data_IF_524093834278
#
_entry.id   IF_524093834278
#
_cell.length_a   1.000
_cell.length_b   1.000
_cell.length_c   1.000
_cell.angle_alpha   90.00
_cell.angle_beta   90.00
_cell.angle_gamma   90.00
#
_symmetry.space_group_name_H-M   'P 1'
#
loop_
_entity.id
_entity.type
_entity.pdbx_description
1 polymer ?
#
# COMPACT_ATOMS: atom_id res chain seq x y z
N UNK A 1 13.47 30.24 -12.77
CA UNK A 1 14.73 30.26 -11.61
C UNK A 1 15.79 29.05 -11.30
N UNK A 2 16.55 30.02 -11.36
CA UNK A 2 17.75 28.60 -10.78
C UNK A 2 17.47 28.34 -9.28
N UNK A 3 17.60 27.04 -9.03
CA UNK A 3 17.81 26.30 -7.89
C UNK A 3 19.34 25.69 -7.35
N UNK A 4 20.14 26.26 -6.72
CA UNK A 4 21.43 25.95 -6.46
C UNK A 4 21.66 24.82 -6.08
N UNK A 5 20.41 23.64 -5.68
CA UNK A 5 20.22 22.37 -5.51
C UNK A 5 20.09 22.00 -7.20
N UNK A 6 19.69 22.37 -8.53
CA UNK A 6 19.20 21.60 -9.00
C UNK A 6 20.24 22.53 -10.26
N UNK A 7 21.77 22.84 -10.35
CA UNK A 7 22.50 23.73 -10.66
C UNK A 7 22.32 23.53 -12.85
N UNK A 8 21.89 22.42 -13.20
CA UNK A 8 21.75 22.46 -14.60
C UNK A 8 20.18 22.51 -15.01
N UNK A 9 19.54 22.96 -14.34
CA UNK A 9 18.57 22.80 -14.39
C UNK A 9 17.59 24.85 -14.49
N UNK A 10 16.28 24.93 -15.26
CA UNK A 10 15.71 26.15 -15.00
C UNK A 10 14.50 26.12 -14.82
N UNK A 11 14.33 26.24 -13.57
CA UNK A 11 12.52 25.34 -13.66
C UNK A 11 11.75 26.56 -13.28
N UNK A 12 10.81 26.42 -13.98
CA UNK A 12 9.61 27.43 -14.44
C UNK A 12 8.15 26.74 -13.32
N UNK A 13 8.39 27.52 -11.91
CA UNK A 13 7.00 26.57 -11.28
C UNK A 13 5.78 26.92 -11.22
N UNK A 14 5.60 28.00 -12.23
CA UNK A 14 4.36 28.51 -12.54
C UNK A 14 3.64 27.89 -13.92
N UNK A 15 4.32 27.32 -14.72
CA UNK A 15 4.54 26.47 -15.69
C UNK A 15 4.51 25.19 -15.40
N UNK A 16 4.59 24.95 -14.38
CA UNK A 16 5.35 23.31 -13.77
C UNK A 16 6.35 22.50 -14.77
N UNK A 17 7.45 23.17 -15.22
CA UNK A 17 7.90 23.08 -16.18
C UNK A 17 9.76 22.98 -16.23
N UNK A 18 10.45 22.20 -16.59
CA UNK A 18 11.85 21.90 -16.18
C UNK A 18 12.68 21.99 -17.63
N UNK A 19 13.42 22.91 -17.62
CA UNK A 19 14.56 23.31 -18.79
C UNK A 19 15.65 22.70 -18.40
N UNK A 20 16.28 21.63 -18.75
CA UNK A 20 17.73 21.44 -18.86
C UNK A 20 18.67 21.84 -19.80
N UNK A 21 20.20 22.57 -19.16
CA UNK A 21 20.97 23.58 -19.51
C UNK A 21 21.77 22.57 -20.25
N UNK A 22 21.90 21.48 -19.94
CA UNK A 22 22.84 20.41 -20.06
C UNK A 22 22.27 19.85 -21.57
N UNK A 23 21.01 19.31 -21.85
CA UNK A 23 20.43 19.11 -22.58
C UNK A 23 20.05 20.15 -23.86
N UNK A 24 20.20 20.98 -23.49
CA UNK A 24 19.33 22.52 -24.04
C UNK A 24 17.58 22.30 -24.67
N UNK A 25 16.74 21.48 -23.53
CA UNK A 25 15.82 21.08 -23.99
C UNK A 25 14.85 21.25 -22.71
N UNK A 26 13.68 21.02 -23.00
CA UNK A 26 12.42 20.90 -21.64
C UNK A 26 13.11 19.27 -21.43
N UNK A 27 13.00 18.61 -20.33
CA UNK A 27 13.38 17.37 -19.52
C UNK A 27 11.96 16.80 -19.43
N UNK A 28 11.40 15.29 -18.80
CA UNK A 28 10.34 15.18 -18.74
C UNK A 28 9.70 14.08 -19.60
N UNK A 29 9.73 12.60 -19.02
CA UNK A 29 8.40 11.85 -20.51
C UNK A 29 7.35 11.55 -19.47
N UNK A 30 6.09 10.99 -19.89
CA UNK A 30 5.11 10.28 -19.06
C UNK A 30 5.30 8.66 -19.34
N UNK A 31 5.01 8.62 -17.69
CA UNK A 31 5.28 7.17 -16.79
C UNK A 31 4.13 6.43 -17.33
N UNK A 32 3.91 5.14 -17.17
CA UNK A 32 2.63 4.42 -17.39
C UNK A 32 1.26 5.06 -16.18
N UNK A 33 1.98 5.59 -14.99
CA UNK A 33 1.21 6.13 -13.91
C UNK A 33 0.32 7.74 -14.31
N UNK A 34 0.66 7.82 -15.64
CA UNK A 34 0.48 9.41 -16.42
C UNK A 34 1.03 10.49 -15.62
N UNK A 35 2.37 10.19 -14.42
CA UNK A 35 3.12 11.32 -14.11
C UNK A 35 4.47 11.47 -15.18
N UNK A 36 4.53 12.97 -15.13
CA UNK A 36 5.95 13.39 -16.03
C UNK A 36 7.26 13.05 -14.83
N UNK A 37 8.12 12.28 -15.39
CA UNK A 37 9.10 11.59 -15.09
C UNK A 37 10.50 12.59 -15.51
N UNK A 38 11.54 12.30 -14.83
CA UNK A 38 12.85 13.01 -15.14
C UNK A 38 13.52 12.14 -14.39
N UNK A 39 14.97 11.98 -15.18
CA UNK A 39 15.75 11.50 -14.49
C UNK A 39 16.57 12.54 -13.24
N UNK A 40 16.68 11.85 -12.03
CA UNK A 40 16.81 12.64 -10.78
C UNK A 40 18.58 13.46 -10.96
N UNK A 41 19.05 14.47 -10.51
CA UNK A 41 20.14 14.77 -9.98
C UNK A 41 20.99 14.23 -9.44
N UNK A 42 22.16 14.04 -9.14
CA UNK A 42 22.71 12.96 -7.93
C UNK A 42 22.52 13.09 -6.74
N UNK A 43 22.18 12.64 -5.98
CA UNK A 43 21.62 12.63 -4.21
C UNK A 43 20.74 12.80 -4.12
N UNK A 44 19.79 12.93 -5.40
CA UNK A 44 18.15 12.46 -5.07
C UNK A 44 17.31 11.45 -5.86
N UNK A 45 16.45 11.23 -4.83
CA UNK A 45 15.65 10.19 -4.98
C UNK A 45 14.33 10.56 -5.99
N UNK A 46 14.17 11.39 -5.78
CA UNK A 46 12.73 11.75 -7.03
C UNK A 46 12.84 11.59 -8.05
N UNK A 47 11.49 11.04 -8.74
CA UNK A 47 11.82 11.25 -10.68
C UNK A 47 10.71 12.07 -11.06
N UNK A 48 10.21 12.70 -10.20
CA UNK A 48 8.59 13.06 -10.75
C UNK A 48 8.60 14.56 -10.85
N UNK A 49 8.35 15.15 -11.86
CA UNK A 49 8.40 16.38 -11.67
C UNK A 49 7.97 17.45 -11.44
N UNK A 50 6.85 17.30 -10.77
CA UNK A 50 5.89 17.91 -9.75
C UNK A 50 6.63 17.79 -8.37
N UNK A 51 7.18 16.80 -7.88
CA UNK A 51 8.10 17.25 -6.63
C UNK A 51 9.73 18.59 -6.63
N UNK A 52 10.23 18.39 -7.87
CA UNK A 52 11.12 19.42 -7.88
C UNK A 52 10.60 20.91 -8.32
N UNK A 53 9.26 20.82 -9.15
CA UNK A 53 8.86 22.17 -8.87
C UNK A 53 8.42 22.60 -6.96
N UNK A 54 7.35 21.59 -6.86
CA UNK A 54 7.30 22.38 -5.38
C UNK A 54 8.83 22.53 -4.60
N UNK A 55 9.43 21.77 -4.36
CA UNK A 55 11.13 21.86 -3.94
C UNK A 55 11.76 23.22 -4.22
N UNK A 56 11.45 22.95 -5.60
CA UNK A 56 12.22 24.66 -6.08
C UNK A 56 11.42 25.93 -5.27
N UNK A 57 10.27 25.71 -5.73
CA UNK A 57 9.10 27.18 -5.50
C UNK A 57 9.02 27.13 -3.55
N UNK A 58 9.47 25.95 -2.64
CA UNK A 58 9.52 26.36 -0.95
C UNK A 58 10.97 26.58 -0.99
N UNK A 59 12.14 26.05 -1.15
CA UNK A 59 13.47 26.31 -0.91
C UNK A 59 13.70 25.06 -0.59
N UNK A 60 12.72 23.96 0.00
CA UNK A 60 13.43 22.77 0.75
C UNK A 60 12.79 21.78 0.21
N UNK A 61 13.66 20.60 1.09
CA UNK A 61 13.18 19.15 0.16
C UNK A 61 12.44 18.70 0.76
N UNK A 62 11.01 17.94 0.56
CA UNK A 62 9.60 16.90 0.97
C UNK A 62 9.93 16.13 2.34
N UNK A 63 9.36 16.68 3.42
CA UNK A 63 9.69 16.35 4.62
C UNK A 63 9.26 14.95 4.34
N UNK A 64 9.95 13.65 5.15
CA UNK A 64 9.36 12.71 5.32
C UNK A 64 7.96 12.22 5.71
N UNK A 65 7.27 11.44 5.07
CA UNK A 65 6.30 10.85 5.41
C UNK A 65 4.89 11.70 4.79
N UNK A 66 5.66 12.69 3.81
CA UNK A 66 5.18 13.57 3.18
C UNK A 66 4.68 13.60 1.14
N UNK A 67 3.60 13.61 0.80
CA UNK A 67 3.74 13.20 -0.79
C UNK A 67 3.07 15.17 -1.15
N UNK A 68 3.67 14.87 -2.47
CA UNK A 68 2.72 16.02 -3.32
C UNK A 68 1.68 15.62 -4.39
N UNK A 69 1.05 16.43 -3.82
CA UNK A 69 -1.05 16.10 -4.27
C UNK A 69 -1.03 16.74 -5.47
N UNK A 70 -1.74 16.88 -6.51
CA UNK A 70 -2.21 17.69 -7.53
C UNK A 70 -3.39 17.70 -6.95
N UNK A 71 -4.08 19.10 -6.53
CA UNK A 71 -5.21 19.56 -6.28
C UNK A 71 -6.48 19.36 -7.27
N UNK A 72 -6.34 19.62 -8.47
CA UNK A 72 -7.39 19.21 -9.43
C UNK A 72 -7.27 17.94 -9.74
N UNK A 73 -6.60 16.86 -9.63
CA UNK A 73 -6.16 15.27 -9.84
C UNK A 73 -5.44 15.23 -10.88
N UNK A 74 -5.27 16.16 -12.34
CA UNK A 74 -4.48 16.62 -13.61
C UNK A 74 -3.04 16.65 -12.80
N UNK A 75 -2.68 14.86 -13.16
CA UNK A 75 -0.86 14.84 -13.07
C UNK A 75 0.05 15.24 -14.04
N UNK A 76 -0.30 16.25 -14.93
CA UNK A 76 -0.54 16.80 -16.23
C UNK A 76 0.31 18.20 -15.93
N UNK A 77 -0.53 18.51 -14.42
CA UNK A 77 -0.88 20.01 -14.38
C UNK A 77 0.25 20.33 -13.17
N UNK A 78 1.54 20.86 -13.79
CA UNK A 78 2.74 20.34 -12.48
C UNK A 78 2.91 21.75 -11.69
N UNK A 79 1.56 22.92 -12.47
CA UNK A 79 2.01 24.37 -12.07
C UNK A 79 1.83 24.25 -10.17
N UNK A 80 3.10 25.41 -9.73
CA UNK A 80 3.03 25.51 -7.99
C UNK A 80 1.63 25.78 -7.51
N UNK A 81 0.81 26.20 -7.94
CA UNK A 81 -0.66 26.78 -8.11
C UNK A 81 -1.65 25.45 -7.38
N UNK A 82 -1.08 24.13 -8.14
CA UNK A 82 -2.02 23.24 -8.14
C UNK A 82 -1.12 21.96 -7.60
N UNK A 83 -0.06 22.26 -6.55
CA UNK A 83 0.15 21.77 -6.03
C UNK A 83 0.26 21.35 -4.63
N UNK A 84 -0.20 20.37 -3.64
CA UNK A 84 -0.03 20.51 -2.68
C UNK A 84 0.84 19.17 -1.40
N UNK A 85 1.31 19.87 -0.24
CA UNK A 85 2.42 19.01 0.57
C UNK A 85 1.04 18.74 1.25
N UNK A 86 0.77 17.25 1.27
CA UNK A 86 0.16 16.11 1.91
C UNK A 86 0.63 14.90 2.72
N UNK A 87 -0.07 14.85 4.31
CA UNK A 87 0.71 13.28 4.73
C UNK A 87 0.24 12.28 3.66
N UNK A 88 1.06 11.21 4.03
CA UNK A 88 0.79 10.18 3.03
C UNK A 88 -0.08 9.23 3.10
N UNK A 89 0.09 8.73 4.87
CA UNK A 89 -0.99 8.33 5.27
C UNK A 89 -2.86 8.93 5.22
N UNK A 90 -2.85 9.95 5.43
CA UNK A 90 -3.99 10.82 4.99
C UNK A 90 -4.19 10.34 3.47
N UNK A 91 -3.21 10.79 2.67
CA UNK A 91 -3.23 10.64 1.40
C UNK A 91 -3.71 9.28 0.70
N UNK A 92 -3.54 8.29 1.21
CA UNK A 92 -3.32 7.29 0.54
C UNK A 92 -5.01 6.55 1.17
N UNK A 93 -5.20 6.87 2.64
CA UNK A 93 -6.75 6.96 3.21
C UNK A 93 -7.43 7.48 2.15
N UNK A 94 -7.65 8.89 1.66
CA UNK A 94 -8.57 9.62 1.12
C UNK A 94 -8.55 9.13 -0.56
N UNK A 95 -7.73 8.55 -1.04
CA UNK A 95 -7.60 7.76 -2.30
C UNK A 95 -8.48 6.67 -2.34
N UNK A 96 -8.81 5.88 -1.07
CA UNK A 96 -9.10 4.34 -1.02
C UNK A 96 -10.40 4.47 -0.75
N UNK A 97 -11.00 5.82 0.40
CA UNK A 97 -12.25 5.79 0.56
C UNK A 97 -13.44 5.83 -0.72
N UNK A 98 -14.26 4.58 -0.41
CA UNK A 98 -15.37 4.29 -1.47
C UNK A 98 -14.90 3.16 -2.03
N UNK A 99 -13.30 2.86 -2.40
CA UNK A 99 -12.88 1.62 -3.20
C UNK A 99 -13.78 0.97 -2.46
N UNK A 100 -15.15 -0.51 -3.41
CA UNK A 100 -15.19 -1.38 -3.46
C UNK A 100 -14.18 -2.45 -3.42
N UNK A 101 -13.71 -3.14 -3.17
CA UNK A 101 -12.97 -4.63 -3.94
C UNK A 101 -13.69 -5.35 -4.04
N UNK A 102 -13.32 -5.87 -5.29
CA UNK A 102 -14.20 -6.67 -6.30
C UNK A 102 -14.06 -8.44 -5.30
N UNK A 103 -15.43 -9.12 -5.18
CA UNK A 103 -15.45 -10.31 -4.73
C UNK A 103 -14.18 -11.37 -4.68
N UNK A 104 -13.82 -11.52 -5.99
CA UNK A 104 -12.51 -12.08 -6.26
C UNK A 104 -11.42 -11.80 -5.37
N UNK A 105 -10.92 -10.45 -5.02
CA UNK A 105 -10.32 -9.46 -4.50
C UNK A 105 -9.92 -10.14 -3.04
N UNK A 106 -11.73 -9.46 -2.32
CA UNK A 106 -11.65 -10.55 -1.26
C UNK A 106 -11.53 -11.63 -0.74
N UNK A 107 -11.88 -12.56 -1.63
CA UNK A 107 -11.66 -13.90 -1.85
C UNK A 107 -10.63 -14.23 -1.37
N UNK A 108 -9.48 -13.52 -2.49
CA UNK A 108 -8.08 -13.99 -2.24
C UNK A 108 -7.74 -13.75 -1.27
N UNK A 109 -7.37 -12.57 -0.47
CA UNK A 109 -7.17 -11.88 0.92
C UNK A 109 -7.73 -12.59 2.05
N UNK A 110 -9.14 -13.14 1.82
CA UNK A 110 -9.45 -14.04 2.65
C UNK A 110 -8.54 -15.71 3.06
N UNK A 111 -8.15 -16.31 1.67
CA UNK A 111 -7.67 -17.44 1.67
C UNK A 111 -6.50 -16.69 1.62
N UNK A 112 -5.36 -15.97 1.21
CA UNK A 112 -3.82 -15.89 1.98
C UNK A 112 -4.03 -15.74 3.06
N UNK A 113 -4.95 -14.97 4.19
CA UNK A 113 -4.88 -14.43 5.87
C UNK A 113 -5.71 -16.21 6.26
N UNK A 114 -5.84 -17.13 5.48
CA UNK A 114 -6.68 -18.07 5.98
C UNK A 114 -5.62 -18.84 6.88
N UNK A 115 -6.16 -18.96 8.43
CA UNK A 115 -5.18 -20.10 9.00
C UNK A 115 -6.22 -21.68 9.01
N UNK A 116 -5.65 -22.64 8.39
CA UNK A 116 -6.25 -23.71 8.49
C UNK A 116 -6.22 -24.48 10.35
N UNK A 117 -7.71 -25.06 11.10
CA UNK A 117 -7.96 -25.33 12.01
C UNK A 117 -8.17 -27.07 12.05
N UNK A 118 -7.50 -27.52 12.66
CA UNK A 118 -7.93 -29.07 13.19
C UNK A 118 -9.06 -29.12 14.21
N UNK A 119 -10.25 -30.08 13.98
CA UNK A 119 -11.14 -30.56 15.26
C UNK A 119 -10.42 -31.28 15.69
N UNK A 120 -10.89 -31.66 17.09
CA UNK A 120 -10.36 -32.94 17.64
C UNK A 120 -11.90 -33.14 18.33
N UNK A 121 -12.06 -34.92 18.61
CA UNK A 121 -12.68 -35.51 19.77
C UNK A 121 -11.80 -35.11 20.86
N UNK A 122 -12.74 -35.47 22.26
CA UNK A 122 -12.39 -35.00 23.57
C UNK A 122 -11.18 -36.12 24.02
N UNK A 123 -11.31 -36.90 23.41
CA UNK A 123 -10.39 -38.36 23.14
C UNK A 123 -8.95 -37.79 22.95
N UNK A 124 -8.76 -36.69 21.55
CA UNK A 124 -7.51 -36.13 21.56
C UNK A 124 -7.91 -36.85 19.37
N UNK A 125 -9.14 -37.67 19.25
CA UNK A 125 -8.47 -37.88 17.58
C UNK A 125 -8.73 -36.54 16.63
N UNK A 126 -8.03 -37.09 15.74
CA UNK A 126 -8.19 -35.47 14.63
C UNK A 126 -9.68 -36.20 14.08
N UNK A 127 -10.67 -35.53 13.87
CA UNK A 127 -12.36 -35.48 13.51
C UNK A 127 -11.77 -35.06 11.90
N UNK A 128 -11.31 -33.64 11.13
CA UNK A 128 -11.88 -32.88 10.53
C UNK A 128 -10.78 -31.97 10.22
N UNK A 129 -10.22 -31.37 9.36
CA UNK A 129 -9.77 -30.42 9.12
C UNK A 129 -10.36 -29.21 8.22
N UNK A 130 -10.00 -27.61 8.81
CA UNK A 130 -10.46 -27.28 7.84
C UNK A 130 -9.81 -25.80 7.37
N UNK A 131 -10.21 -25.59 5.96
CA UNK A 131 -9.02 -24.63 5.40
C UNK A 131 -9.18 -23.42 6.44
N UNK A 132 -10.15 -22.78 7.24
CA UNK A 132 -10.32 -21.99 7.62
C UNK A 132 -11.41 -22.11 8.95
N UNK A 133 -11.01 -20.72 10.01
CA UNK A 133 -12.43 -21.06 10.80
C UNK A 133 -13.54 -20.84 10.42
N UNK A 134 -13.51 -20.07 9.53
CA UNK A 134 -14.82 -19.20 9.35
C UNK A 134 -15.90 -20.71 8.22
N UNK A 135 -14.75 -21.17 7.22
CA UNK A 135 -15.42 -22.64 6.71
C UNK A 135 -16.19 -23.10 7.69
N UNK A 136 -15.66 -23.42 8.99
CA UNK A 136 -16.34 -24.22 9.73
C UNK A 136 -17.31 -23.53 10.51
N UNK A 137 -17.37 -22.07 10.79
CA UNK A 137 -19.09 -21.31 11.17
C UNK A 137 -19.36 -21.93 9.83
N UNK A 138 -19.41 -21.57 8.33
CA UNK A 138 -20.31 -21.71 7.81
C UNK A 138 -21.14 -23.45 7.89
N UNK A 139 -20.56 -23.96 8.49
CA UNK A 139 -20.78 -25.67 8.72
C UNK A 139 -21.33 -25.46 10.18
N UNK A 140 -22.05 -24.30 11.17
CA UNK A 140 -22.58 -24.36 12.31
C UNK A 140 -21.78 -24.10 13.44
N UNK A 141 -20.37 -23.72 13.26
CA UNK A 141 -19.28 -23.60 14.61
C UNK A 141 -19.35 -22.34 14.51
N UNK A 142 -19.03 -21.50 15.89
CA UNK A 142 -18.02 -20.06 15.92
C UNK A 142 -17.20 -19.82 15.68
N UNK A 143 -16.78 -18.98 14.76
CA UNK A 143 -15.41 -18.69 14.38
C UNK A 143 -14.72 -18.51 14.96
N UNK A 144 -15.69 -17.32 16.65
CA UNK A 144 -14.90 -16.56 17.17
C UNK A 144 -14.76 -17.75 18.47
N UNK A 145 -15.36 -18.70 18.64
CA UNK A 145 -15.05 -19.69 19.84
C UNK A 145 -14.18 -20.53 19.31
N UNK A 146 -14.19 -21.06 18.03
CA UNK A 146 -12.62 -21.91 17.60
C UNK A 146 -11.62 -20.63 17.72
N UNK A 147 -11.21 -19.49 17.52
CA UNK A 147 -10.12 -18.87 17.66
C UNK A 147 -9.78 -18.58 18.96
N UNK A 148 -10.47 -18.64 19.98
CA UNK A 148 -10.66 -18.68 21.72
C UNK A 148 -9.70 -19.94 22.06
N UNK A 149 -10.56 -21.07 21.55
CA UNK A 149 -9.88 -22.38 21.76
C UNK A 149 -8.85 -22.62 20.94
N UNK A 150 -8.21 -22.32 19.71
CA UNK A 150 -6.77 -22.21 19.11
C UNK A 150 -6.25 -21.19 19.68
N UNK A 151 -6.26 -20.21 20.45
CA UNK A 151 -4.89 -19.66 21.58
C UNK A 151 -5.15 -19.77 22.99
N UNK A 152 -6.01 -21.15 22.90
CA UNK A 152 -5.91 -21.31 24.72
C UNK A 152 -6.74 -20.51 25.49
N UNK A 153 -7.67 -19.54 25.44
CA UNK A 153 -8.32 -19.08 25.92
C UNK A 153 -9.75 -19.81 26.41
N UNK A 154 -9.91 -20.98 25.25
CA UNK A 154 -11.45 -21.73 25.85
C UNK A 154 -10.59 -23.27 25.48
N UNK A 155 -11.51 -23.88 26.21
CA UNK A 155 -10.95 -25.57 26.49
C UNK A 155 -11.46 -26.13 24.67
N UNK A 156 -12.86 -25.90 25.08
CA UNK A 156 -13.83 -26.77 23.95
C UNK A 156 -14.67 -25.68 23.21
N UNK A 157 -14.75 -26.18 22.20
CA UNK A 157 -15.90 -25.52 21.74
C UNK A 157 -17.33 -26.60 20.71
N UNK A 158 -18.39 -26.28 21.33
CA UNK A 158 -19.60 -27.77 20.31
C UNK A 158 -18.95 -29.28 20.29
N UNK A 159 -18.51 -29.51 21.89
CA UNK A 159 -17.94 -30.95 22.58
C UNK A 159 -16.56 -31.28 21.47
N UNK A 160 -16.24 -30.70 20.87
CA UNK A 160 -14.98 -30.63 20.00
C UNK A 160 -13.15 -29.52 20.86
N UNK A 161 -12.28 -30.15 20.61
CA UNK A 161 -10.98 -29.16 20.61
C UNK A 161 -10.51 -29.23 19.41
N UNK A 162 -10.16 -27.58 19.28
CA UNK A 162 -9.98 -26.59 18.30
C UNK A 162 -8.46 -26.39 18.24
N UNK A 163 -7.47 -26.57 17.62
CA UNK A 163 -5.95 -26.14 17.24
C UNK A 163 -5.91 -26.08 15.96
N UNK A 164 -4.85 -24.60 15.91
CA UNK A 164 -4.73 -24.11 14.12
C UNK A 164 -3.86 -25.38 13.53
N UNK A 165 -4.33 -25.67 12.58
CA UNK A 165 -3.16 -26.96 11.65
C UNK A 165 -2.16 -26.89 11.22
N UNK A 166 -1.30 -26.95 11.75
CA UNK A 166 0.35 -27.51 10.94
C UNK A 166 0.61 -28.60 10.67
N UNK A 167 0.60 -28.30 8.95
CA UNK A 167 1.05 -29.47 8.00
C UNK A 167 2.63 -30.00 8.77
N UNK A 168 2.52 -31.22 9.62
CA UNK A 168 3.86 -32.00 9.57
C UNK A 168 4.84 -32.12 8.44
N UNK A 169 5.67 -31.16 7.76
CA UNK A 169 7.21 -31.32 7.40
C UNK A 169 7.47 -32.45 7.80
N UNK A 170 7.17 -33.52 6.85
CA UNK A 170 8.24 -34.78 6.94
C UNK A 170 9.41 -34.50 6.78
N UNK A 171 10.26 -34.20 7.43
CA UNK A 171 11.79 -34.14 7.60
C UNK A 171 12.05 -35.14 6.68
N UNK A 172 12.24 -35.99 5.50
CA UNK A 172 12.85 -36.46 4.83
C UNK A 172 14.92 -36.39 4.45
#
# INVERSE_FOLDING_TARGET
MIDERFPNWLIDVEKGTIYSLYYKRYVGKIDRGGYIKVNPPKGYKHCCIHQYIWMAANGCDIPDGYDIHHIDGNKLNNSIYNLELVNHKKHVSEHNKGKILSEEHIRKISEANSKQVAQYTLEGELNKVWNSAMEAERNGFSQRHISECCQGKRKTHKGFIWKYYEEKKDVA
#
